data_IF_444431020142
#
_entry.id   IF_444431020142
#
_cell.length_a   1.000
_cell.length_b   1.000
_cell.length_c   1.000
_cell.angle_alpha   90.00
_cell.angle_beta   90.00
_cell.angle_gamma   90.00
#
_symmetry.space_group_name_H-M   'P 1'
#
loop_
_entity.id
_entity.type
_entity.pdbx_description
1 polymer ?
#
# COMPACT_ATOMS: atom_id res chain seq x y z
N UNK A 1 3.21 18.58 -3.58
CA UNK A 1 2.43 17.56 -2.75
C UNK A 1 1.68 18.14 -1.79
N UNK A 2 0.48 17.60 -1.62
CA UNK A 2 -0.55 17.90 -0.66
C UNK A 2 -0.90 17.04 0.73
N UNK A 3 -0.38 15.89 0.41
CA UNK A 3 -0.66 14.80 1.61
C UNK A 3 -0.30 13.77 1.19
N UNK A 4 0.36 12.38 2.29
CA UNK A 4 0.47 11.18 1.79
C UNK A 4 -0.82 10.04 2.56
N UNK A 5 -1.05 9.08 1.45
CA UNK A 5 -2.47 8.20 1.88
C UNK A 5 -1.26 6.95 2.42
N UNK A 6 -1.37 6.23 3.67
CA UNK A 6 -0.52 5.41 3.79
C UNK A 6 -1.30 4.19 4.08
N UNK A 7 -2.02 3.25 3.06
CA UNK A 7 -2.34 2.06 3.12
C UNK A 7 -1.60 0.75 3.48
N UNK A 8 -1.64 0.56 4.66
CA UNK A 8 -1.63 -0.92 5.05
C UNK A 8 -1.79 -1.94 5.44
N UNK A 9 -1.58 -2.92 4.93
CA UNK A 9 -2.18 -4.34 4.95
C UNK A 9 -1.75 -5.14 6.20
N UNK A 10 -2.10 -6.18 7.16
CA UNK A 10 -1.76 -6.42 8.22
C UNK A 10 -2.01 -7.74 8.24
N UNK A 11 -1.66 -8.50 9.12
CA UNK A 11 -2.18 -9.68 9.61
C UNK A 11 -2.84 -9.07 11.54
N UNK A 12 -3.69 -9.89 12.30
CA UNK A 12 -4.31 -9.51 13.24
C UNK A 12 -3.54 -9.16 14.33
N UNK A 13 -2.53 -10.25 14.32
CA UNK A 13 -1.30 -9.80 15.36
C UNK A 13 0.11 -10.02 14.92
N UNK A 14 1.07 -9.21 14.98
CA UNK A 14 1.06 -8.05 16.22
C UNK A 14 0.44 -6.68 15.28
N UNK A 15 0.03 -6.18 16.05
CA UNK A 15 -0.67 -4.84 15.68
C UNK A 15 0.48 -4.12 14.98
N UNK A 16 0.16 -2.74 13.78
CA UNK A 16 1.24 -1.67 13.53
C UNK A 16 1.32 -1.04 14.31
N UNK A 17 2.46 -0.54 14.86
CA UNK A 17 3.30 0.34 15.53
C UNK A 17 4.03 1.35 14.55
N UNK A 18 4.10 2.98 14.56
CA UNK A 18 2.88 2.92 15.39
C UNK A 18 1.23 2.65 14.85
N UNK A 19 0.48 3.15 15.42
CA UNK A 19 -1.16 2.53 15.27
C UNK A 19 -1.64 3.56 14.53
N UNK A 20 -2.21 3.05 12.93
CA UNK A 20 -3.19 3.68 12.51
C UNK A 20 -4.15 4.19 12.54
N UNK A 21 -4.74 5.66 12.31
CA UNK A 21 -5.85 6.79 12.43
C UNK A 21 -7.18 5.87 12.53
N UNK A 22 -6.93 5.02 10.80
CA UNK A 22 -8.24 4.61 10.94
C UNK A 22 -7.96 2.29 10.80
N UNK A 23 -8.68 1.95 11.31
CA UNK A 23 -8.38 0.75 11.55
C UNK A 23 -9.84 -0.18 10.85
N UNK A 24 -9.58 -1.08 9.81
CA UNK A 24 -10.54 -1.78 9.13
C UNK A 24 -10.67 -3.47 9.74
N UNK A 25 -11.48 -3.82 10.74
CA UNK A 25 -11.27 -5.26 10.97
C UNK A 25 -12.22 -6.51 10.11
N UNK A 26 -11.37 -7.24 8.79
CA UNK A 26 -12.44 -8.00 7.79
C UNK A 26 -12.00 -8.80 8.24
N UNK A 27 -11.97 -9.42 9.13
CA UNK A 27 -12.64 -10.79 10.02
C UNK A 27 -13.92 -11.10 9.60
N UNK A 28 -15.09 -9.85 9.80
CA UNK A 28 -16.46 -9.81 9.11
C UNK A 28 -16.75 -10.23 7.89
N UNK A 29 -16.24 -9.91 6.81
CA UNK A 29 -16.15 -10.27 5.79
C UNK A 29 -15.81 -11.99 4.84
N UNK A 30 -16.99 -12.44 4.54
CA UNK A 30 -16.97 -14.19 4.16
C UNK A 30 -15.17 -13.95 3.98
N UNK A 31 -15.03 -15.62 3.91
CA UNK A 31 -13.87 -16.39 3.72
C UNK A 31 -13.35 -16.72 2.37
N UNK A 32 -12.68 -16.48 1.31
CA UNK A 32 -12.62 -16.61 0.02
C UNK A 32 -12.95 -18.10 0.10
N UNK A 33 -13.28 -18.78 -0.97
CA UNK A 33 -13.38 -20.37 -1.35
C UNK A 33 -11.61 -21.08 -1.06
N UNK A 34 -11.50 -22.19 -0.58
CA UNK A 34 -10.32 -22.38 0.11
C UNK A 34 -9.68 -22.97 -1.43
N UNK A 35 -9.68 -23.61 -2.40
CA UNK A 35 -9.29 -23.47 -3.64
C UNK A 35 -8.57 -21.87 -4.04
N UNK A 36 -8.87 -20.89 -3.67
CA UNK A 36 -8.71 -19.48 -4.59
C UNK A 36 -8.22 -19.55 -3.60
N UNK A 37 -8.06 -19.32 -2.28
CA UNK A 37 -6.94 -19.02 -0.68
C UNK A 37 -5.83 -19.65 -1.32
N UNK A 38 -5.83 -20.79 -1.50
CA UNK A 38 -4.88 -21.69 -1.58
C UNK A 38 -3.85 -21.31 -2.79
N UNK A 39 -4.48 -20.91 -4.01
CA UNK A 39 -3.96 -20.22 -5.47
C UNK A 39 -3.62 -19.24 -5.30
N UNK A 40 -4.16 -18.21 -4.83
CA UNK A 40 -4.11 -16.64 -4.53
C UNK A 40 -4.28 -15.94 -3.62
N UNK A 41 -3.36 -14.72 -3.48
CA UNK A 41 -3.22 -13.87 -2.46
C UNK A 41 -4.24 -12.50 -2.76
N UNK A 42 -4.20 -11.39 -1.75
CA UNK A 42 -4.88 -10.13 -2.06
C UNK A 42 -4.54 -9.09 -3.49
N UNK A 43 -3.15 -9.58 -4.09
CA UNK A 43 -2.50 -8.77 -5.08
C UNK A 43 -3.48 -9.66 -6.14
N UNK A 44 -3.46 -10.47 -6.40
CA UNK A 44 -4.01 -11.21 -7.43
C UNK A 44 -5.52 -10.64 -8.04
N UNK A 45 -5.49 -10.16 -9.27
CA UNK A 45 -6.87 -9.87 -9.55
C UNK A 45 -8.11 -10.74 -9.33
N UNK A 46 -8.16 -12.09 -9.92
CA UNK A 46 -9.02 -13.26 -9.31
C UNK A 46 -9.69 -13.21 -8.38
N UNK A 47 -8.17 -12.59 -6.93
CA UNK A 47 -9.50 -12.68 -5.43
C UNK A 47 -9.92 -12.06 -5.51
N UNK A 48 -9.15 -10.55 -6.19
CA UNK A 48 -10.35 -9.07 -5.45
C UNK A 48 -11.31 -9.14 -6.13
N UNK A 49 -11.46 -9.45 -7.84
CA UNK A 49 -12.58 -10.25 -8.44
C UNK A 49 -13.65 -10.70 -7.57
N UNK A 50 -13.61 -11.85 -6.44
CA UNK A 50 -14.08 -12.73 -6.23
C UNK A 50 -15.03 -11.59 -4.95
N UNK A 51 -13.68 -10.83 -4.24
CA UNK A 51 -13.95 -10.11 -2.78
C UNK A 51 -15.29 -9.13 -2.84
N UNK A 52 -15.12 -8.28 -4.52
CA UNK A 52 -15.95 -7.44 -4.79
C UNK A 52 -17.40 -7.69 -5.10
N UNK A 53 -17.60 -9.39 -5.08
CA UNK A 53 -19.18 -10.05 -5.17
C UNK A 53 -19.48 -10.06 -4.04
N UNK A 54 -18.60 -9.95 -2.90
CA UNK A 54 -18.94 -9.74 -1.48
C UNK A 54 -19.67 -8.92 -0.78
N UNK A 55 -21.53 -8.15 -1.21
CA UNK A 55 -22.01 -7.21 -0.59
C UNK A 55 -20.92 -6.36 0.60
N UNK A 56 -20.94 -7.10 1.79
CA UNK A 56 -20.36 -6.84 2.87
C UNK A 56 -18.99 -6.02 2.78
N UNK A 57 -18.12 -7.32 1.26
CA UNK A 57 -16.96 -6.59 1.35
C UNK A 57 -16.99 -4.97 1.25
N UNK A 58 -17.58 -4.97 0.00
CA UNK A 58 -18.15 -3.42 -1.04
C UNK A 58 -18.55 -2.07 0.15
N UNK A 59 -19.03 -2.42 0.71
CA UNK A 59 -19.73 -1.16 1.86
C UNK A 59 -18.97 -1.50 2.47
N UNK A 60 -18.04 -2.19 3.26
CA UNK A 60 -16.41 -1.86 4.07
C UNK A 60 -15.59 -0.79 2.96
N UNK A 61 -15.19 -1.25 1.64
CA UNK A 61 -14.29 -0.37 1.00
C UNK A 61 -15.26 1.43 0.92
N UNK A 62 -16.49 1.26 0.49
CA UNK A 62 -17.15 2.43 0.41
C UNK A 62 -17.23 3.50 1.60
N UNK A 63 -17.33 2.77 2.42
CA UNK A 63 -17.32 3.15 3.91
C UNK A 63 -16.12 3.98 4.43
N UNK A 64 -15.03 3.41 4.17
CA UNK A 64 -13.55 3.43 4.40
C UNK A 64 -13.04 4.97 3.99
N UNK A 65 -13.41 4.85 2.37
CA UNK A 65 -13.46 5.43 1.36
C UNK A 65 -13.95 6.83 1.34
N UNK A 66 -15.33 7.08 1.99
CA UNK A 66 -15.77 7.78 3.24
C UNK A 66 -15.35 8.81 4.07
N UNK A 67 -14.88 7.84 4.98
CA UNK A 67 -13.90 8.37 6.00
C UNK A 67 -12.67 8.73 5.49
N UNK A 68 -11.87 8.27 4.63
CA UNK A 68 -10.41 8.85 4.38
C UNK A 68 -10.99 10.36 3.98
N UNK A 69 -11.70 10.46 2.59
CA UNK A 69 -12.10 11.32 1.71
C UNK A 69 -12.76 12.95 2.71
N UNK A 70 -13.51 12.64 3.74
CA UNK A 70 -13.57 13.73 5.05
C UNK A 70 -12.60 13.65 5.98
N UNK A 71 -11.62 13.31 5.93
CA UNK A 71 -10.39 13.75 6.74
C UNK A 71 -8.80 13.76 5.61
N UNK A 72 -9.18 13.74 4.58
CA UNK A 72 -8.45 14.88 3.22
C UNK A 72 -8.60 16.18 3.37
N UNK A 73 -10.31 16.59 3.26
CA UNK A 73 -10.77 17.59 2.85
C UNK A 73 -10.69 18.42 4.53
N UNK A 74 -10.85 18.06 5.81
CA UNK A 74 -10.59 18.70 6.68
C UNK A 74 -8.95 19.15 6.64
N UNK A 75 -8.21 18.32 6.81
CA UNK A 75 -6.19 18.52 6.48
C UNK A 75 -6.63 19.92 5.50
N UNK A 76 -6.69 19.81 4.36
CA UNK A 76 -6.71 20.47 3.18
C UNK A 76 -7.55 21.77 4.14
N UNK A 77 -8.53 21.78 4.59
CA UNK A 77 -9.45 22.83 5.20
C UNK A 77 -8.54 23.46 6.12
N UNK A 78 -7.69 23.19 7.53
CA UNK A 78 -6.58 23.35 8.12
C UNK A 78 -5.66 23.99 7.72
N UNK A 79 -4.93 23.58 6.65
CA UNK A 79 -3.79 23.69 5.65
C UNK A 79 -4.74 25.52 5.51
N UNK A 80 -5.34 25.17 4.73
CA UNK A 80 -5.61 26.76 3.86
C UNK A 80 -5.71 28.16 5.33
N UNK A 81 -6.27 27.55 6.05
CA UNK A 81 -6.67 28.93 7.04
C UNK A 81 -5.12 28.98 7.86
N UNK A 82 -4.16 28.40 8.17
CA UNK A 82 -3.05 28.20 8.90
C UNK A 82 -2.16 29.33 7.65
N UNK A 83 -2.70 28.93 5.94
CA UNK A 83 -1.67 29.95 5.25
C UNK A 83 -2.00 31.22 5.31
N UNK A 84 -3.46 31.75 5.53
CA UNK A 84 -3.95 32.74 5.65
C UNK A 84 -3.88 33.70 6.64
N UNK A 85 -3.63 32.81 7.60
CA UNK A 85 -2.55 33.65 9.03
C UNK A 85 -1.41 33.99 9.01
N UNK A 86 -0.81 33.30 8.26
CA UNK A 86 0.64 33.45 8.45
C UNK A 86 0.44 34.90 7.12
N UNK A 87 -0.16 34.84 6.30
CA UNK A 87 0.18 35.84 5.57
C UNK A 87 -0.47 37.42 6.12
N UNK A 88 -1.67 37.42 6.83
CA UNK A 88 -1.82 38.56 7.48
C UNK A 88 -0.99 39.37 8.58
N UNK A 89 -0.15 38.35 9.16
CA UNK A 89 0.84 38.41 10.02
C UNK A 89 1.77 39.55 10.07
N UNK A 90 1.98 39.49 8.41
CA UNK A 90 3.28 40.22 7.86
C UNK A 90 3.20 41.52 7.22
N UNK A 91 1.80 42.06 7.56
CA UNK A 91 1.52 43.43 7.18
C UNK A 91 1.54 44.59 7.51
N UNK A 92 1.05 44.32 9.06
CA UNK A 92 1.79 45.42 10.54
C UNK A 92 3.36 46.22 10.42
N UNK A 93 4.15 45.83 9.69
CA UNK A 93 5.35 46.66 10.35
C UNK A 93 6.18 47.34 9.39
N UNK A 94 5.85 47.42 8.46
CA UNK A 94 6.26 48.66 7.37
C UNK A 94 5.63 49.80 6.84
N UNK A 95 5.97 50.74 7.51
CA UNK A 95 5.33 51.85 6.96
C UNK A 95 6.45 52.96 8.04
N UNK A 96 7.44 53.35 7.56
CA UNK A 96 8.21 53.99 7.62
C UNK A 96 9.62 54.27 6.70
N UNK A 97 8.93 54.69 5.36
CA UNK A 97 9.67 55.40 4.06
C UNK A 97 10.36 54.72 3.03
N UNK A 98 10.59 54.87 2.23
CA UNK A 98 10.38 56.11 1.41
C UNK A 98 10.27 56.04 0.09
N UNK A 99 9.52 57.46 -0.35
CA UNK A 99 9.06 57.40 -1.80
C UNK A 99 10.12 57.34 -3.01
N UNK A 100 10.25 56.89 -3.55
CA UNK A 100 11.08 57.18 -4.75
C UNK A 100 10.07 56.51 -6.35
N UNK A 101 9.94 56.96 -7.59
CA UNK A 101 9.17 56.83 -8.56
C UNK A 101 9.81 55.92 -9.57
N UNK A 102 9.07 55.25 -10.25
CA UNK A 102 9.14 54.68 -11.70
C UNK A 102 8.25 53.81 -12.07
N UNK A 103 6.81 54.01 -12.66
CA UNK A 103 6.28 53.04 -13.72
C UNK A 103 6.90 53.35 -15.12
N UNK A 104 6.27 52.73 -16.34
CA UNK A 104 6.52 51.07 -16.38
C UNK A 104 6.77 50.54 -18.11
N UNK A 105 6.85 49.34 -18.10
CA UNK A 105 7.34 48.69 -19.50
C UNK A 105 7.11 47.57 -19.60
N UNK A 106 5.82 46.61 -20.45
CA UNK A 106 6.25 45.68 -21.05
C UNK A 106 7.31 44.48 -21.07
N UNK A 107 6.88 43.47 -21.27
CA UNK A 107 6.32 42.55 -22.70
C UNK A 107 5.63 41.21 -22.58
N UNK A 108 4.93 40.89 -23.10
CA UNK A 108 4.37 39.45 -23.35
C UNK A 108 5.61 38.85 -24.19
N UNK A 109 5.81 37.63 -24.20
CA UNK A 109 6.81 36.60 -24.89
C UNK A 109 6.17 35.38 -24.63
N UNK A 110 5.52 34.68 -25.90
CA UNK A 110 5.05 33.68 -25.79
C UNK A 110 5.93 32.46 -26.37
N UNK A 111 6.58 31.59 -25.85
CA UNK A 111 7.33 30.64 -26.89
C UNK A 111 6.92 29.37 -26.69
N UNK A 112 6.18 28.59 -27.98
CA UNK A 112 6.16 27.56 -28.05
C UNK A 112 7.48 26.77 -28.55
N UNK A 113 7.35 25.61 -27.90
CA UNK A 113 8.77 24.75 -28.50
C UNK A 113 8.29 23.24 -28.58
N UNK A 114 8.02 23.35 -29.81
CA UNK A 114 7.82 21.68 -30.43
C UNK A 114 9.27 21.08 -30.58
N UNK A 115 9.58 20.05 -30.60
CA UNK A 115 10.70 19.26 -31.18
C UNK A 115 10.46 17.62 -30.47
N UNK A 116 10.47 17.09 -31.46
CA UNK A 116 10.93 15.68 -31.41
C UNK A 116 12.25 15.63 -31.06
N UNK A 117 12.66 14.19 -30.17
CA UNK A 117 13.28 13.59 -30.98
C UNK A 117 13.62 12.31 -30.94
N UNK A 118 13.44 11.23 -31.61
CA UNK A 118 13.92 9.71 -30.81
C UNK A 118 15.29 8.98 -31.07
N UNK A 119 15.78 8.02 -30.31
CA UNK A 119 16.88 7.73 -29.93
C UNK A 119 16.70 5.93 -29.75
N UNK A 120 16.97 5.38 -30.09
CA UNK A 120 17.31 3.81 -30.36
C UNK A 120 18.74 3.51 -29.98
N UNK A 121 19.35 3.84 -28.93
CA UNK A 121 20.33 3.68 -28.66
C UNK A 121 21.08 2.24 -28.53
N UNK A 122 21.03 1.26 -28.71
CA UNK A 122 22.16 -0.24 -28.69
C UNK A 122 23.30 0.12 -28.52
N UNK A 123 23.75 -0.21 -27.31
CA UNK A 123 25.29 0.03 -26.64
C UNK A 123 25.42 -1.02 -25.14
N UNK A 124 25.97 -2.14 -25.55
CA UNK A 124 26.41 -3.51 -24.27
C UNK A 124 27.86 -2.41 -24.22
N UNK A 125 28.40 -2.35 -23.26
CA UNK A 125 29.49 -2.56 -22.78
C UNK A 125 30.03 -2.85 -21.18
N UNK A 126 30.15 -3.79 -20.99
CA UNK A 126 30.57 -4.02 -19.37
C UNK A 126 31.62 -3.18 -18.88
N UNK A 127 31.78 -2.73 -18.14
CA UNK A 127 33.73 -2.17 -17.36
C UNK A 127 32.99 -2.76 -15.77
N UNK A 128 34.28 -3.39 -15.46
CA UNK A 128 34.34 -3.75 -13.86
C UNK A 128 35.28 -2.79 -13.72
N UNK A 129 34.84 -1.33 -12.66
CA UNK A 129 35.77 -0.70 -11.66
C UNK A 129 35.52 -0.80 -10.29
N UNK A 130 36.40 -1.20 -9.18
CA UNK A 130 36.13 -1.08 -7.63
C UNK A 130 37.01 -0.31 -7.96
N UNK A 131 36.25 1.00 -7.37
CA UNK A 131 36.94 2.29 -6.32
C UNK A 131 36.40 2.19 -5.60
N UNK A 132 37.50 1.85 -4.12
CA UNK A 132 36.60 1.93 -2.84
C UNK A 132 37.39 3.96 -2.23
N UNK A 133 36.23 4.42 -1.41
CA UNK A 133 36.30 5.23 -1.21
C UNK A 133 35.26 6.02 -0.16
N UNK A 134 35.29 5.94 0.77
CA UNK A 134 34.37 6.57 2.24
C UNK A 134 35.37 7.53 2.53
N UNK A 135 34.31 8.27 3.39
CA UNK A 135 32.79 8.86 3.83
C UNK A 135 32.79 10.45 4.12
N UNK A 136 31.76 11.22 2.89
CA UNK A 136 31.16 12.37 3.21
C UNK A 136 29.95 12.14 2.97
N UNK A 137 28.91 11.07 3.78
CA UNK A 137 27.82 11.60 4.05
C UNK A 137 27.17 13.34 4.53
N UNK A 138 26.78 14.12 4.06
CA UNK A 138 26.11 15.19 4.17
C UNK A 138 25.45 14.84 5.23
N UNK A 139 25.57 15.74 6.59
CA UNK A 139 23.85 15.54 7.18
C UNK A 139 22.92 16.17 6.12
N UNK A 140 22.01 15.09 5.53
CA UNK A 140 20.89 15.81 5.21
C UNK A 140 20.30 15.69 6.11
N UNK A 141 20.11 16.89 6.97
CA UNK A 141 19.23 17.36 7.99
C UNK A 141 17.60 17.35 7.57
N UNK A 142 16.79 16.23 7.45
CA UNK A 142 15.55 15.84 7.11
C UNK A 142 15.28 16.53 8.04
N UNK A 143 15.14 17.62 7.50
CA UNK A 143 13.56 19.13 7.97
C UNK A 143 12.14 18.18 7.58
N UNK A 144 11.53 18.14 8.56
CA UNK A 144 10.49 17.07 9.03
C UNK A 144 9.41 18.01 7.53
N UNK A 145 9.57 17.59 6.60
CA UNK A 145 8.57 18.54 5.67
C UNK A 145 6.78 17.77 6.12
N UNK A 146 6.37 19.26 6.70
CA UNK A 146 5.21 18.22 7.31
C UNK A 146 4.18 18.13 6.42
N UNK A 147 4.13 16.98 5.66
CA UNK A 147 3.78 16.12 4.68
C UNK A 147 2.13 15.92 5.43
N UNK A 148 1.13 16.30 5.70
CA UNK A 148 0.01 15.50 6.38
C UNK A 148 -0.36 13.71 5.53
N UNK A 149 -0.13 13.10 6.60
CA UNK A 149 0.18 11.85 6.48
C UNK A 149 -0.76 10.79 6.93
N UNK A 150 -2.45 10.91 6.23
CA UNK A 150 -3.35 9.86 6.71
C UNK A 150 -2.64 8.26 6.99
N UNK A 151 -2.74 7.52 7.97
CA UNK A 151 -2.07 6.10 8.10
C UNK A 151 -3.67 5.55 8.00
N UNK A 152 -3.78 4.67 7.31
CA UNK A 152 -4.92 3.38 6.77
C UNK A 152 -4.46 1.80 7.83
N UNK A 153 -4.97 1.51 8.43
CA UNK A 153 -4.38 -0.24 8.59
C UNK A 153 -5.91 -1.23 8.29
N UNK A 154 -5.78 -1.66 7.49
CA UNK A 154 -6.50 -3.10 6.84
C UNK A 154 -5.97 -4.26 7.82
N UNK A 155 -6.64 -5.14 8.50
CA UNK A 155 -6.66 -6.60 9.03
C UNK A 155 -7.40 -7.78 8.80
N UNK A 156 -6.55 -8.90 8.84
CA UNK A 156 -7.51 -10.20 8.54
C UNK A 156 -6.91 -11.23 9.40
N UNK A 157 -6.67 -12.43 9.53
CA UNK A 157 -6.22 -13.45 10.35
C UNK A 157 -4.70 -13.34 10.18
N UNK A 158 -4.26 -13.76 8.73
CA UNK A 158 -3.06 -13.54 8.40
C UNK A 158 -2.48 -12.67 7.72
N UNK A 159 -3.12 -11.54 7.47
CA UNK A 159 -2.74 -10.53 6.20
C UNK A 159 -2.15 -10.79 4.75
N UNK A 160 -3.04 -11.84 4.28
CA UNK A 160 -2.60 -12.40 2.71
C UNK A 160 -3.58 -11.98 1.75
N UNK A 161 -4.90 -12.71 2.79
CA UNK A 161 -6.15 -12.42 1.50
C UNK A 161 -7.24 -11.27 1.41
N UNK A 162 -7.97 -11.07 2.58
CA UNK A 162 -9.36 -10.06 2.57
C UNK A 162 -8.26 -8.60 2.95
N UNK A 163 -7.42 -9.04 3.83
CA UNK A 163 -6.81 -7.16 4.15
C UNK A 163 -5.91 -6.65 3.02
N UNK A 164 -5.44 -7.65 2.23
CA UNK A 164 -4.70 -7.04 0.98
C UNK A 164 -5.44 -6.16 -0.38
N UNK A 165 -6.42 -7.49 -0.52
CA UNK A 165 -7.59 -7.13 -1.59
C UNK A 165 -8.25 -5.37 -1.35
N UNK A 166 -8.45 -5.53 0.23
CA UNK A 166 -8.91 -4.15 0.34
C UNK A 166 -8.24 -2.90 0.03
N UNK A 167 -6.96 -3.23 1.02
CA UNK A 167 -5.66 -2.18 0.25
C UNK A 167 -5.37 -1.58 -1.14
N UNK A 168 -5.98 -3.04 -1.50
CA UNK A 168 -5.30 -2.87 -3.15
C UNK A 168 -6.74 -2.18 -3.99
N UNK A 169 -7.73 -2.23 -3.34
CA UNK A 169 -9.56 -1.80 -4.01
C UNK A 169 -8.93 -0.29 -3.55
N UNK A 170 -8.75 0.01 -2.49
CA UNK A 170 -8.57 1.73 -1.98
C UNK A 170 -7.69 2.26 -2.76
N UNK A 171 -6.34 1.50 -2.69
CA UNK A 171 -5.04 2.11 -3.68
C UNK A 171 -5.60 2.26 -5.31
N UNK A 172 -6.51 1.73 -5.54
CA UNK A 172 -6.63 1.61 -7.30
C UNK A 172 -7.92 3.17 -7.18
N UNK A 173 -8.78 3.15 -6.24
CA UNK A 173 -9.73 4.37 -6.19
C UNK A 173 -8.85 5.79 -6.90
N UNK A 174 -9.76 6.64 -7.21
CA UNK A 174 -8.95 7.75 -7.39
C UNK A 174 -9.78 9.29 -6.20
N UNK A 175 -8.41 9.48 -5.67
CA UNK A 175 -7.80 10.60 -4.69
C UNK A 175 -7.73 12.03 -5.31
N UNK A 176 -8.27 12.99 -4.08
CA UNK A 176 -8.13 14.23 -4.94
C UNK A 176 -6.63 14.59 -5.09
N UNK A 177 -6.20 15.65 -5.94
CA UNK A 177 -4.97 15.99 -7.03
C UNK A 177 -3.58 16.01 -5.78
N UNK A 178 -2.80 15.77 -5.29
CA UNK A 178 -1.66 15.91 -4.85
C UNK A 178 -1.55 15.27 -3.82
N UNK A 179 -2.46 14.30 -3.43
CA UNK A 179 -2.20 13.27 -2.44
C UNK A 179 -1.33 12.32 -2.86
N UNK A 180 -0.37 11.71 -2.74
CA UNK A 180 0.82 10.26 -3.10
C UNK A 180 0.09 9.22 -2.60
N UNK A 181 -0.49 8.23 -2.41
CA UNK A 181 -0.61 6.97 -2.51
C UNK A 181 0.06 5.89 -2.42
N UNK A 182 0.60 5.36 -1.14
CA UNK A 182 1.63 4.17 -0.56
C UNK A 182 1.02 3.08 -0.14
N UNK A 183 0.87 2.02 -0.85
CA UNK A 183 0.46 0.71 -0.74
C UNK A 183 1.40 -0.19 -0.01
N UNK A 184 1.21 -0.67 1.18
CA UNK A 184 2.24 -1.89 1.76
C UNK A 184 1.16 -3.12 2.39
N UNK A 185 2.46 -3.87 1.70
CA UNK A 185 1.54 -5.27 2.37
C UNK A 185 2.78 -5.92 3.48
N UNK A 186 2.45 -5.79 4.57
CA UNK A 186 3.73 -6.83 5.74
C UNK A 186 3.39 -8.07 6.17
N UNK A 187 3.27 -8.78 5.63
CA UNK A 187 2.36 -10.14 5.83
C UNK A 187 2.43 -11.22 4.53
N UNK A 188 2.20 -10.30 3.67
CA UNK A 188 2.47 -10.89 2.16
C UNK A 188 3.55 -11.69 1.27
N UNK A 189 4.50 -11.10 1.31
CA UNK A 189 6.37 -11.39 1.08
C UNK A 189 6.74 -12.54 2.43
N UNK A 190 6.45 -12.56 3.44
CA UNK A 190 6.22 -13.49 4.49
C UNK A 190 6.39 -14.78 3.88
N UNK A 191 7.36 -15.34 3.02
CA UNK A 191 6.84 -16.89 2.63
C UNK A 191 7.18 -17.47 3.39
N UNK A 192 7.39 -18.99 3.83
CA UNK A 192 7.67 -20.30 4.59
C UNK A 192 8.67 -20.48 4.92
N UNK A 193 10.08 -19.70 3.92
CA UNK A 193 11.31 -20.07 3.82
C UNK A 193 12.50 -20.24 5.34
N UNK A 194 12.19 -19.42 5.87
CA UNK A 194 12.13 -20.17 7.37
C UNK A 194 11.59 -21.44 8.87
N UNK A 195 10.91 -21.51 8.17
CA UNK A 195 10.28 -22.52 8.92
C UNK A 195 10.46 -23.94 8.26
N UNK A 196 11.94 -24.54 8.63
CA UNK A 196 12.55 -25.24 7.86
C UNK A 196 11.91 -26.81 7.73
N UNK A 197 12.63 -27.45 6.41
CA UNK A 197 12.16 -29.13 6.09
C UNK A 197 12.50 -30.00 6.88
N UNK A 198 12.91 -29.42 8.63
CA UNK A 198 13.19 -30.23 9.97
C UNK A 198 12.19 -31.27 10.14
N UNK A 199 11.47 -31.60 9.15
CA UNK A 199 10.79 -32.97 9.91
C UNK A 199 10.01 -34.48 8.73
N UNK A 200 11.45 -34.59 8.47
CA UNK A 200 11.90 -36.01 7.58
C UNK A 200 12.03 -36.85 9.25
N UNK A 201 10.47 -37.20 9.44
CA UNK A 201 10.64 -38.04 10.31
C UNK A 201 9.72 -38.80 9.92
N UNK A 202 9.95 -40.23 9.82
CA UNK A 202 9.28 -41.50 9.46
C UNK A 202 9.21 -42.14 7.73
N UNK A 203 10.50 -42.48 7.43
CA UNK A 203 10.69 -43.48 6.87
C UNK A 203 10.99 -44.71 7.35
N UNK A 204 9.89 -45.54 8.08
CA UNK A 204 9.66 -46.28 7.89
C UNK A 204 9.20 -46.92 6.58
N UNK A 205 9.78 -47.95 5.73
CA UNK A 205 10.56 -48.73 5.75
C UNK A 205 9.47 -49.89 6.23
N UNK A 206 8.70 -50.71 5.49
CA UNK A 206 8.28 -52.33 5.22
C UNK A 206 7.39 -52.70 5.55
N UNK A 207 7.39 -54.21 4.55
CA UNK A 207 6.67 -55.16 4.71
C UNK A 207 4.93 -54.90 4.49
N UNK A 208 5.07 -55.03 2.63
CA UNK A 208 4.32 -56.63 2.46
C UNK A 208 3.96 -57.57 3.10
N UNK A 209 2.51 -57.65 3.84
CA UNK A 209 1.52 -58.38 3.79
C UNK A 209 0.17 -57.83 3.60
N UNK A 210 -0.66 -58.64 2.61
CA UNK A 210 -0.60 -60.21 2.53
C UNK A 210 -1.75 -61.15 3.21
N UNK A 211 -2.91 -60.99 2.38
CA UNK A 211 -4.33 -61.28 3.46
C UNK A 211 -5.25 -60.55 2.89
N UNK A 212 -6.05 -60.79 1.64
CA UNK A 212 -6.81 -61.95 1.83
C UNK A 212 -7.70 -62.82 3.10
N UNK A 213 -8.62 -61.73 2.86
CA UNK A 213 -10.13 -62.50 3.43
C UNK A 213 -11.01 -61.84 2.22
N UNK A 214 -12.01 -62.39 1.30
CA UNK A 214 -12.35 -64.00 1.34
C UNK A 214 -13.06 -63.91 3.16
N UNK A 215 -14.08 -63.34 3.21
CA UNK A 215 -15.39 -64.36 4.12
C UNK A 215 -16.91 -64.47 3.05
N UNK A 216 -16.64 -65.61 2.79
CA UNK A 216 -17.76 -65.99 2.27
C UNK A 216 -18.34 -66.83 3.60
N UNK A 217 -19.93 -65.93 3.86
CA UNK A 217 -21.07 -66.42 4.85
C UNK A 217 -22.13 -66.67 3.80
N UNK A 218 -22.96 -67.63 3.53
CA UNK A 218 -24.26 -68.25 3.94
C UNK A 218 -24.91 -67.31 4.19
N UNK A 219 -26.59 -66.45 3.81
CA UNK A 219 -27.44 -67.77 3.24
C UNK A 219 -27.86 -68.64 4.51
N UNK A 220 -29.18 -68.78 4.12
CA UNK A 220 -29.74 -69.13 5.52
C UNK A 220 -30.08 -68.70 6.48
N UNK A 221 -30.83 -68.40 7.09
CA UNK A 221 -32.87 -68.48 6.96
C UNK A 221 -33.45 -66.91 7.32
N UNK A 222 -34.95 -66.81 6.92
CA UNK A 222 -35.58 -67.55 7.03
C UNK A 222 -36.91 -66.80 5.68
#
# INVERSE_FOLDING_TARGET
MLGILALTSHSHSPPLNPAPEFRHYLRRVPNPPKAVRDAYTGLHKRLRDHMMREPVFVEMVDNAEEEIRARMDELMANRGQLKAMATSARTDTEMAGLDDDKSPDSSSITEEVESLDEHEGRGENGIEVETSLDPTSPNDEDEPTNVPTIHVGAFCERGKHRSVSFVEVLGRRTWPAGWDVRVAHRDVHGGREGRGKGGEIGKKRDRKRGGRNRFEVDESDE
#
